data_IF_938772242319
#
_entry.id   IF_938772242319
#
_cell.length_a   1.000
_cell.length_b   1.000
_cell.length_c   1.000
_cell.angle_alpha   90.00
_cell.angle_beta   90.00
_cell.angle_gamma   90.00
#
_symmetry.space_group_name_H-M   'P 1'
#
loop_
_entity.id
_entity.type
_entity.pdbx_description
1 polymer ?
#
# COMPACT_ATOMS: atom_id res chain seq x y z
N UNK A 1 -11.42 -3.26 -15.64
CA UNK A 1 -10.82 -2.39 -15.03
C UNK A 1 -12.15 -1.43 -14.55
N UNK A 2 -11.94 -0.90 -13.31
CA UNK A 2 -12.91 0.32 -13.42
C UNK A 2 -12.39 1.64 -13.41
N UNK A 3 -13.25 2.28 -13.05
CA UNK A 3 -12.28 4.21 -12.71
C UNK A 3 -13.57 4.78 -11.59
N UNK A 4 -12.86 5.62 -10.97
CA UNK A 4 -13.56 5.76 -9.96
C UNK A 4 -13.93 7.46 -10.48
N UNK A 5 -15.40 7.89 -10.24
CA UNK A 5 -16.02 9.12 -10.83
C UNK A 5 -16.45 9.98 -8.93
N UNK A 6 -16.86 10.84 -9.07
CA UNK A 6 -17.27 11.65 -8.55
C UNK A 6 -18.95 11.03 -8.48
N UNK A 7 -19.53 11.14 -7.09
CA UNK A 7 -20.64 10.71 -6.17
C UNK A 7 -21.84 11.70 -6.73
N UNK A 8 -21.02 12.66 -6.67
CA UNK A 8 -21.84 14.17 -6.57
C UNK A 8 -21.95 14.82 -8.21
N UNK A 9 -21.39 14.38 -9.37
CA UNK A 9 -21.80 15.42 -10.66
C UNK A 9 -21.28 14.41 -11.71
N UNK A 10 -20.61 13.15 -11.16
CA UNK A 10 -20.43 11.93 -12.19
C UNK A 10 -19.62 11.80 -12.97
N UNK A 11 -18.63 13.29 -12.75
CA UNK A 11 -17.27 13.45 -13.73
C UNK A 11 -16.08 12.53 -12.79
N UNK A 12 -15.01 11.70 -14.33
CA UNK A 12 -14.10 10.65 -13.68
C UNK A 12 -13.18 11.20 -12.77
N UNK A 13 -13.00 10.84 -11.84
CA UNK A 13 -11.79 11.62 -11.07
C UNK A 13 -10.37 10.45 -11.26
N UNK A 14 -10.86 9.13 -11.60
CA UNK A 14 -9.21 8.48 -12.14
C UNK A 14 -8.81 8.14 -13.65
N UNK A 15 -8.24 7.61 -13.53
CA UNK A 15 -7.53 7.10 -15.18
C UNK A 15 -8.28 5.06 -14.70
N UNK A 16 -8.90 4.16 -15.97
CA UNK A 16 -9.01 3.34 -15.46
C UNK A 16 -8.17 2.46 -14.96
N UNK A 17 -8.19 2.18 -13.44
CA UNK A 17 -7.60 0.89 -12.52
C UNK A 17 -7.80 -0.33 -12.27
N UNK A 18 -7.44 -1.06 -11.71
CA UNK A 18 -7.56 -2.45 -11.84
C UNK A 18 -7.50 -3.10 -10.11
N UNK A 19 -8.35 -3.75 -9.34
CA UNK A 19 -8.49 -3.78 -8.08
C UNK A 19 -7.40 -5.17 -7.74
N UNK A 20 -6.60 -4.74 -6.89
CA UNK A 20 -5.55 -5.55 -5.95
C UNK A 20 -5.62 -5.96 -4.42
N UNK A 21 -5.08 -6.91 -3.99
CA UNK A 21 -5.01 -6.74 -2.60
C UNK A 21 -4.73 -5.61 -2.11
N UNK A 22 -5.06 -5.10 -0.54
CA UNK A 22 -4.47 -3.67 0.34
C UNK A 22 -2.92 -4.91 0.88
N UNK A 23 -1.98 -3.65 0.70
CA UNK A 23 -0.94 -4.11 0.56
C UNK A 23 -0.53 -4.43 2.30
N UNK A 24 0.27 -5.42 2.98
CA UNK A 24 0.27 -5.65 4.85
C UNK A 24 1.31 -4.58 5.20
N UNK A 25 1.89 -4.26 4.53
CA UNK A 25 2.74 -3.00 4.41
C UNK A 25 2.06 -1.49 4.60
N UNK A 26 1.24 -1.04 4.33
CA UNK A 26 0.53 0.24 3.71
C UNK A 26 0.74 1.48 4.82
N UNK A 27 0.49 0.72 6.43
CA UNK A 27 0.79 1.30 7.75
C UNK A 27 1.81 1.34 8.08
N UNK A 28 2.76 0.70 7.40
CA UNK A 28 4.20 0.99 7.88
C UNK A 28 5.03 2.30 7.64
N UNK A 29 5.51 2.84 8.99
CA UNK A 29 5.87 4.31 9.04
C UNK A 29 7.57 4.08 8.56
N UNK A 30 8.19 4.78 8.11
CA UNK A 30 10.08 4.95 7.81
C UNK A 30 10.72 5.89 8.45
N UNK A 31 9.93 6.33 9.67
CA UNK A 31 10.59 7.67 10.13
C UNK A 31 10.78 8.65 9.50
N UNK A 32 11.03 10.30 10.25
CA UNK A 32 10.86 11.20 9.24
C UNK A 32 11.95 11.50 8.37
N UNK A 33 12.00 12.68 7.44
CA UNK A 33 12.54 13.18 6.42
C UNK A 33 12.99 12.16 5.34
N UNK A 34 12.36 10.79 5.23
CA UNK A 34 12.21 9.74 3.73
C UNK A 34 11.38 10.09 2.80
N UNK A 35 12.18 9.68 1.65
CA UNK A 35 11.23 10.27 0.43
C UNK A 35 10.76 8.88 0.17
N UNK A 36 9.24 9.11 0.36
CA UNK A 36 8.64 7.92 0.46
C UNK A 36 8.21 7.18 -0.86
N UNK A 37 7.84 6.19 -1.40
CA UNK A 37 7.46 5.80 -2.59
C UNK A 37 6.02 5.71 -2.80
N UNK A 38 5.32 5.41 -3.69
CA UNK A 38 4.22 5.39 -4.06
C UNK A 38 4.00 3.80 -3.25
N UNK A 39 3.00 3.74 -2.49
CA UNK A 39 2.10 2.50 -1.98
C UNK A 39 1.69 1.72 -2.65
N UNK A 40 1.21 2.09 -3.85
CA UNK A 40 0.15 1.68 -5.49
C UNK A 40 1.26 1.36 -6.69
N UNK A 41 0.71 0.40 -7.34
CA UNK A 41 1.80 0.68 -8.60
C UNK A 41 0.04 1.60 -9.67
N UNK A 42 1.00 2.07 -10.36
CA UNK A 42 0.28 2.96 -11.24
C UNK A 42 -0.95 2.17 -12.40
N UNK A 43 -1.77 2.80 -12.21
CA UNK A 43 -3.09 1.67 -12.59
C UNK A 43 -3.72 0.46 -11.88
N UNK A 44 -3.29 0.54 -11.06
CA UNK A 44 -3.95 -0.09 -9.43
C UNK A 44 -4.36 0.50 -8.09
N UNK A 45 -5.79 0.12 -7.90
CA UNK A 45 -5.98 0.77 -6.61
C UNK A 45 -6.64 -1.19 -5.45
N UNK A 46 -6.31 -0.64 -4.06
CA UNK A 46 -6.81 -1.44 -3.58
C UNK A 46 -7.90 -0.50 -2.54
N UNK A 47 -8.42 -1.73 -1.93
CA UNK A 47 -9.65 -1.23 -0.71
C UNK A 47 -8.88 -1.29 0.68
N UNK A 48 -8.61 -0.19 1.81
CA UNK A 48 -8.31 -0.43 2.84
C UNK A 48 -9.66 -0.68 3.45
N UNK A 49 -9.37 -1.94 4.55
CA UNK A 49 -10.49 -2.72 5.13
C UNK A 49 -10.18 -2.00 6.48
N UNK A 50 -9.65 -0.65 7.13
CA UNK A 50 -9.78 -0.46 8.42
C UNK A 50 -10.17 1.25 8.25
N UNK A 51 -10.60 1.07 9.34
CA UNK A 51 -10.68 2.68 9.58
C UNK A 51 -9.75 3.54 9.73
N UNK A 52 -10.11 4.65 9.29
CA UNK A 52 -8.80 6.18 8.39
C UNK A 52 -9.35 6.78 8.64
N UNK A 53 -8.41 7.75 9.30
CA UNK A 53 -9.13 9.32 9.05
C UNK A 53 -10.32 9.80 10.56
N UNK A 54 -10.32 11.46 10.47
CA UNK A 54 -11.46 11.46 11.50
C UNK A 54 -12.64 11.04 11.24
N UNK A 55 -13.30 10.90 12.93
CA UNK A 55 -12.84 11.10 14.04
C UNK A 55 -11.95 10.57 14.96
N UNK A 56 -10.91 10.85 15.83
CA UNK A 56 -10.05 10.17 16.00
C UNK A 56 -9.91 10.15 17.89
N UNK A 57 -10.15 9.26 18.41
CA UNK A 57 -10.47 8.49 19.76
C UNK A 57 -9.27 8.16 20.57
N UNK A 58 -9.38 8.87 21.51
CA UNK A 58 -7.93 8.23 22.51
C UNK A 58 -8.24 6.97 23.00
N UNK A 59 -7.01 6.35 23.19
CA UNK A 59 -7.27 4.67 23.76
C UNK A 59 -8.06 4.85 25.36
N UNK A 60 -8.10 5.52 26.11
CA UNK A 60 -9.04 5.98 27.02
C UNK A 60 -10.22 5.62 27.18
N UNK A 61 -10.64 6.11 25.78
CA UNK A 61 -12.26 6.57 25.30
C UNK A 61 -12.67 4.95 24.69
N UNK A 62 -11.80 4.46 25.02
CA UNK A 62 -12.38 2.87 24.13
C UNK A 62 -13.40 1.90 25.42
N UNK A 63 -14.57 1.34 25.23
CA UNK A 63 -15.30 0.44 25.91
C UNK A 63 -14.20 -0.95 26.11
N UNK A 64 -14.21 -1.09 27.60
CA UNK A 64 -13.85 -2.98 27.82
C UNK A 64 -14.11 -3.63 26.52
N UNK A 65 -13.22 -4.14 26.16
CA UNK A 65 -13.10 -5.48 24.98
C UNK A 65 -13.20 -4.46 23.53
N UNK A 66 -13.65 -3.89 23.53
CA UNK A 66 -13.48 -2.85 21.97
C UNK A 66 -11.82 -3.13 21.08
N UNK A 67 -10.96 -2.51 21.85
CA UNK A 67 -9.55 -2.82 21.45
C UNK A 67 -9.11 -4.37 20.78
N UNK A 68 -9.20 -5.37 21.33
CA UNK A 68 -9.31 -6.53 21.46
C UNK A 68 -10.20 -7.08 20.12
N UNK A 69 -11.37 -6.54 19.75
CA UNK A 69 -12.80 -6.81 18.68
C UNK A 69 -11.96 -6.21 17.73
N UNK A 70 -11.23 -4.77 17.63
CA UNK A 70 -10.57 -4.00 16.59
C UNK A 70 -9.22 -4.43 16.51
N UNK A 71 -8.54 -6.08 16.92
CA UNK A 71 -7.78 -7.20 16.83
C UNK A 71 -6.25 -5.58 17.35
N UNK A 72 -6.21 -4.70 18.25
CA UNK A 72 -5.57 -4.23 19.14
C UNK A 72 -4.85 -4.67 20.42
N UNK A 73 -3.70 -5.51 20.95
CA UNK A 73 -3.69 -6.06 21.66
C UNK A 73 -2.70 -4.99 22.88
N UNK A 74 -2.30 -4.07 22.51
CA UNK A 74 -1.43 -2.82 23.40
C UNK A 74 -2.09 -1.27 22.85
N UNK A 75 -1.83 -0.79 23.76
CA UNK A 75 -2.01 0.76 23.68
C UNK A 75 -1.17 0.75 22.39
N UNK A 76 -2.02 2.13 21.25
CA UNK A 76 -1.57 2.34 20.39
C UNK A 76 -1.45 4.16 20.51
N UNK A 77 0.19 4.88 20.27
CA UNK A 77 0.52 5.87 20.98
C UNK A 77 -0.92 6.73 19.85
N UNK A 78 -0.76 7.59 20.92
CA UNK A 78 -1.92 8.98 20.17
C UNK A 78 -3.59 8.45 20.33
N UNK A 79 -3.89 8.22 18.89
CA UNK A 79 -5.08 8.09 18.78
C UNK A 79 -5.70 7.11 18.02
N UNK A 80 -6.94 6.59 18.08
CA UNK A 80 -7.21 5.33 17.13
C UNK A 80 -8.68 5.96 15.97
N UNK A 81 -7.96 5.98 15.14
CA UNK A 81 -9.24 6.21 13.92
C UNK A 81 -10.27 5.40 14.19
N UNK A 82 -11.16 6.35 13.96
CA UNK A 82 -13.05 5.81 13.94
C UNK A 82 -13.84 6.28 12.65
N UNK A 83 -12.98 7.00 11.46
CA UNK A 83 -12.94 7.01 10.16
C UNK A 83 -13.71 6.42 9.14
N UNK A 84 -14.24 6.06 8.31
CA UNK A 84 -15.61 5.17 7.61
C UNK A 84 -14.25 3.96 6.90
N UNK A 85 -14.28 3.07 6.92
CA UNK A 85 -13.50 1.63 6.22
C UNK A 85 -14.22 1.89 4.79
N UNK A 86 -12.84 1.32 4.10
CA UNK A 86 -13.27 0.97 2.39
C UNK A 86 -12.95 1.70 1.91
N UNK A 87 -11.79 2.70 1.88
CA UNK A 87 -11.29 3.90 1.39
C UNK A 87 -10.77 3.10 0.09
N UNK A 88 -10.99 3.38 -0.98
CA UNK A 88 -10.27 2.95 -2.41
C UNK A 88 -8.72 4.07 -2.03
N UNK A 89 -7.62 3.49 -2.25
CA UNK A 89 -6.21 3.92 -2.11
C UNK A 89 -5.43 3.47 -3.52
N UNK A 90 -5.35 4.66 -4.31
CA UNK A 90 -4.71 4.39 -5.37
C UNK A 90 -3.10 5.63 -5.34
N UNK A 91 -2.18 5.28 -6.41
CA UNK A 91 -0.96 5.78 -6.69
C UNK A 91 -1.42 7.48 -7.26
N UNK A 92 -0.78 8.56 -6.73
CA UNK A 92 -1.21 9.31 -6.72
C UNK A 92 -1.18 10.02 -8.55
N UNK A 93 -0.32 9.25 -8.84
CA UNK A 93 -0.28 9.20 -10.54
C UNK A 93 -2.04 9.02 -11.41
N UNK A 94 -2.48 7.81 -10.83
CA UNK A 94 -4.04 7.93 -11.43
C UNK A 94 -5.06 9.08 -11.34
N UNK A 95 -4.71 9.43 -10.30
CA UNK A 95 -5.90 10.46 -10.08
C UNK A 95 -5.61 12.15 -10.63
N UNK A 96 -6.55 11.99 -11.59
CA UNK A 96 -6.69 12.93 -12.39
C UNK A 96 -7.62 14.38 -12.70
N UNK A 97 -8.52 13.87 -12.07
CA UNK A 97 -9.75 14.38 -12.20
C UNK A 97 -10.02 15.81 -10.74
N UNK A 98 -8.93 15.50 -10.15
CA UNK A 98 -9.33 16.66 -8.63
C UNK A 98 -8.16 17.04 -8.32
N UNK A 99 -8.43 18.26 -8.04
CA UNK A 99 -7.67 19.65 -7.31
C UNK A 99 -7.25 19.53 -5.61
N UNK A 100 -6.09 19.69 -5.35
CA UNK A 100 -6.11 20.60 -3.78
C UNK A 100 -7.11 21.23 -3.31
N UNK A 101 -7.67 21.23 -2.22
CA UNK A 101 -8.23 22.03 -1.83
C UNK A 101 -7.38 23.33 -1.04
N UNK A 102 -7.44 24.48 -1.33
CA UNK A 102 -6.61 25.40 -1.02
C UNK A 102 -6.74 25.53 0.78
N UNK A 103 -5.92 25.95 1.92
CA UNK A 103 -6.13 25.54 3.13
C UNK A 103 -5.96 24.26 3.69
N UNK A 104 -6.40 22.97 3.11
CA UNK A 104 -6.66 21.72 3.56
C UNK A 104 -5.72 20.64 3.10
N UNK A 105 -4.23 21.56 2.86
CA UNK A 105 -2.84 20.80 2.98
C UNK A 105 -2.30 20.58 4.08
N UNK A 106 -3.00 20.19 5.37
CA UNK A 106 -2.51 19.76 6.48
C UNK A 106 -1.73 18.91 6.50
N UNK A 107 -0.65 18.77 7.42
CA UNK A 107 0.22 17.53 7.61
C UNK A 107 1.34 18.21 8.61
N UNK A 108 2.34 16.55 8.80
CA UNK A 108 3.77 17.20 9.16
C UNK A 108 4.62 17.76 8.89
N UNK A 109 5.89 17.55 9.29
CA UNK A 109 6.86 18.87 9.03
C UNK A 109 7.15 18.68 7.25
N UNK A 110 6.81 17.91 6.42
CA UNK A 110 7.33 18.07 5.17
C UNK A 110 6.47 17.44 4.37
N UNK A 111 5.24 17.96 4.42
CA UNK A 111 4.45 17.92 3.37
C UNK A 111 2.65 17.36 3.45
N UNK A 112 1.74 16.93 2.81
CA UNK A 112 0.56 16.52 3.21
C UNK A 112 0.18 15.51 3.87
N UNK A 113 -1.04 15.80 4.32
CA UNK A 113 -1.86 14.29 5.06
C UNK A 113 -3.50 14.53 4.69
N UNK A 114 -3.93 13.28 4.63
CA UNK A 114 -5.38 13.45 5.10
C UNK A 114 -5.95 13.39 6.34
N UNK A 115 -5.25 13.59 7.41
CA UNK A 115 -5.38 13.59 8.77
C UNK A 115 -6.79 14.84 9.09
N UNK A 116 -6.49 15.90 8.41
CA UNK A 116 -7.25 16.87 8.69
C UNK A 116 -8.83 16.39 8.07
N UNK A 117 -9.15 15.37 7.18
CA UNK A 117 -9.84 15.15 6.27
C UNK A 117 -9.21 15.49 4.97
N UNK A 118 -10.63 15.14 4.07
CA UNK A 118 -10.41 15.49 2.98
C UNK A 118 -9.60 16.85 2.39
N UNK A 119 -8.36 16.67 1.31
CA UNK A 119 -7.54 17.57 0.73
C UNK A 119 -7.71 17.42 -0.62
N UNK A 120 -8.38 16.40 -1.00
CA UNK A 120 -8.45 16.63 -2.57
C UNK A 120 -10.43 16.72 -3.39
N UNK A 121 -10.83 17.62 -3.83
CA UNK A 121 -12.03 18.17 -4.21
C UNK A 121 -12.06 17.54 -5.78
N UNK A 122 -13.39 17.12 -6.45
CA UNK A 122 -13.83 16.43 -7.66
C UNK A 122 -13.20 18.57 -8.93
N UNK A 123 -12.08 18.24 -9.75
CA UNK A 123 -11.88 19.47 -10.38
C UNK A 123 -12.81 19.87 -11.14
N UNK A 124 -14.58 19.13 -11.35
CA UNK A 124 -15.33 19.72 -12.25
C UNK A 124 -16.37 20.59 -10.87
N UNK A 125 -16.98 20.32 -10.12
CA UNK A 125 -17.69 20.42 -9.10
C UNK A 125 -17.03 20.98 -7.65
N UNK A 126 -16.31 20.55 -7.56
CA UNK A 126 -15.61 21.19 -5.76
C UNK A 126 -15.43 20.19 -4.99
N UNK A 127 -16.54 19.52 -5.11
CA UNK A 127 -16.86 18.49 -3.97
C UNK A 127 -15.69 18.02 -3.67
N UNK A 128 -15.48 17.95 -2.00
CA UNK A 128 -14.15 17.05 -1.46
C UNK A 128 -14.55 15.53 -1.85
N UNK A 129 -13.67 14.95 -2.35
CA UNK A 129 -13.51 13.41 -2.89
C UNK A 129 -12.57 12.50 -2.16
N UNK A 130 -11.75 12.76 -1.46
CA UNK A 130 -10.29 12.03 -1.10
C UNK A 130 -9.78 13.36 -0.12
N UNK A 131 -8.19 12.17 -0.12
CA UNK A 131 -7.14 12.98 0.64
C UNK A 131 -5.44 12.85 -0.09
N UNK A 132 -4.66 13.31 -0.69
CA UNK A 132 -3.57 13.06 -0.82
C UNK A 132 -2.41 12.78 0.17
N UNK A 133 -2.24 11.79 0.43
CA UNK A 133 -0.96 11.82 1.20
C UNK A 133 0.81 11.77 0.33
N UNK A 134 1.14 12.84 0.74
CA UNK A 134 2.63 13.16 0.14
C UNK A 134 3.36 13.54 1.52
N UNK A 135 3.94 12.60 2.10
CA UNK A 135 4.64 13.46 3.54
C UNK A 135 5.93 12.35 3.88
N UNK A 136 6.74 12.79 5.01
CA UNK A 136 8.05 12.11 4.94
C UNK A 136 8.65 10.93 5.62
N UNK A 137 7.03 10.67 6.11
CA UNK A 137 6.91 9.00 6.97
C UNK A 137 5.97 8.35 6.42
N UNK A 138 5.26 8.35 5.69
CA UNK A 138 3.86 7.68 5.33
C UNK A 138 4.20 7.84 3.56
N UNK A 139 3.38 6.39 3.78
CA UNK A 139 3.63 6.47 1.70
C UNK A 139 2.75 7.01 0.96
N UNK A 140 3.27 7.67 -0.64
CA UNK A 140 2.61 8.21 -1.08
C UNK A 140 1.31 7.61 -1.70
N UNK A 141 0.33 8.28 -1.84
CA UNK A 141 -0.88 7.86 -1.82
C UNK A 141 -2.20 8.60 -2.23
N UNK A 142 -2.91 8.10 -3.01
CA UNK A 142 -4.50 9.12 -2.74
C UNK A 142 -5.59 8.22 -1.95
N UNK A 143 -6.19 8.75 -0.96
CA UNK A 143 -7.34 7.82 -0.65
C UNK A 143 -8.70 8.73 -0.92
N UNK A 144 -9.64 7.69 -1.43
CA UNK A 144 -10.80 8.12 -1.77
C UNK A 144 -12.05 7.95 -1.24
N UNK A 145 -12.60 8.99 -0.72
CA UNK A 145 -14.15 9.24 0.16
C UNK A 145 -14.79 8.42 -0.37
N UNK A 146 -15.26 7.04 0.48
CA UNK A 146 -15.95 5.98 0.26
C UNK A 146 -17.41 6.14 -0.87
N UNK A 147 -18.45 7.76 0.41
CA UNK A 147 -19.32 8.09 0.13
C UNK A 147 -19.00 9.00 -1.37
N UNK A 148 -17.49 10.10 -1.24
CA UNK A 148 -17.92 10.97 -2.39
C UNK A 148 -17.63 10.42 -3.52
N UNK A 149 -17.20 9.05 -3.67
CA UNK A 149 -17.05 8.44 -5.14
C UNK A 149 -17.56 7.11 -5.58
N UNK A 150 -18.11 6.58 -6.97
CA UNK A 150 -18.91 5.38 -7.19
C UNK A 150 -17.59 4.94 -7.98
N UNK A 151 -17.59 3.35 -8.28
CA UNK A 151 -16.89 2.65 -9.02
C UNK A 151 -18.29 2.87 -10.63
N UNK A 152 -17.30 2.75 -11.81
CA UNK A 152 -18.04 2.71 -12.88
C UNK A 152 -17.26 1.92 -13.90
N UNK A 153 -17.95 0.53 -14.17
CA UNK A 153 -16.81 -0.40 -15.18
C UNK A 153 -16.59 0.22 -16.38
N UNK A 154 -15.04 0.55 -16.30
CA UNK A 154 -14.07 1.23 -17.09
C UNK A 154 -13.44 0.41 -18.64
N UNK A 155 -14.02 -1.14 -19.07
CA UNK A 155 -13.68 -2.21 -19.65
C UNK A 155 -13.41 -3.37 -19.70
N UNK A 156 -12.41 -4.42 -19.78
CA UNK A 156 -12.15 -5.44 -19.87
C UNK A 156 -10.65 -4.94 -19.17
N UNK A 157 -10.26 -5.40 -17.69
CA UNK A 157 -9.38 -5.87 -17.10
C UNK A 157 -7.52 -5.80 -18.29
N UNK A 158 -6.60 -4.88 -18.27
CA UNK A 158 -5.81 -5.37 -18.97
C UNK A 158 -5.31 -7.05 -19.09
N UNK A 159 -5.08 -7.80 -20.38
CA UNK A 159 -4.38 -9.03 -19.70
C UNK A 159 -3.73 -9.08 -18.91
N UNK A 160 -2.82 -9.92 -17.95
CA UNK A 160 -2.24 -9.88 -17.01
C UNK A 160 -0.68 -9.39 -18.25
N UNK A 161 0.44 -8.35 -18.57
CA UNK A 161 1.31 -8.30 -19.10
C UNK A 161 2.54 -9.77 -18.82
N UNK A 162 2.32 -9.79 -20.42
CA UNK A 162 3.63 -11.11 -20.63
C UNK A 162 4.63 -10.82 -19.85
N UNK A 163 5.68 -11.77 -19.52
CA UNK A 163 7.06 -11.47 -19.07
C UNK A 163 8.14 -10.73 -19.86
N UNK A 164 7.54 -10.61 -21.33
CA UNK A 164 8.48 -9.96 -22.03
C UNK A 164 8.20 -8.09 -22.00
N UNK A 165 6.89 -8.06 -21.79
CA UNK A 165 6.32 -6.43 -21.68
C UNK A 165 6.75 -6.74 -20.08
N UNK A 166 6.72 -7.15 -19.24
CA UNK A 166 7.27 -6.61 -17.89
C UNK A 166 8.81 -6.24 -17.82
N UNK A 167 9.65 -7.05 -18.96
CA UNK A 167 10.94 -6.38 -18.48
C UNK A 167 10.96 -5.57 -19.44
N UNK A 168 10.35 -4.90 -20.77
CA UNK A 168 10.43 -3.80 -21.18
C UNK A 168 10.24 -2.44 -20.83
N UNK A 169 8.46 -3.00 -20.06
CA UNK A 169 8.09 -1.60 -19.64
C UNK A 169 7.99 -1.65 -18.14
N UNK A 170 9.38 -1.85 -17.61
CA UNK A 170 9.14 -1.66 -16.22
C UNK A 170 9.66 -0.13 -15.51
N UNK A 171 8.26 0.94 -15.55
CA UNK A 171 7.77 1.76 -15.37
C UNK A 171 7.89 1.65 -13.78
N UNK A 172 8.00 0.61 -13.04
CA UNK A 172 8.29 0.63 -11.61
C UNK A 172 9.68 1.51 -11.09
N UNK A 173 9.36 1.64 -9.60
CA UNK A 173 9.79 2.52 -8.75
C UNK A 173 11.19 1.33 -8.31
N UNK A 174 12.08 2.24 -8.33
CA UNK A 174 13.77 1.25 -8.55
C UNK A 174 13.77 0.89 -7.27
N UNK A 175 14.26 -0.32 -7.42
CA UNK A 175 14.34 -1.04 -6.19
C UNK A 175 15.45 -0.54 -5.28
N UNK A 176 16.40 0.37 -6.16
CA UNK A 176 17.40 0.89 -5.17
C UNK A 176 17.33 2.44 -5.43
N UNK A 177 17.56 3.50 -4.63
CA UNK A 177 17.83 4.69 -4.50
C UNK A 177 18.80 4.92 -4.91
N UNK A 178 19.03 6.77 -5.68
CA UNK A 178 20.07 7.15 -6.38
C UNK A 178 21.15 7.02 -4.98
N UNK A 179 21.32 7.12 -3.98
CA UNK A 179 21.99 6.82 -2.38
C UNK A 179 22.62 5.46 -2.82
N UNK A 180 22.11 4.26 -3.38
CA UNK A 180 22.70 3.13 -3.28
C UNK A 180 21.86 2.34 -2.34
N UNK A 181 20.68 2.63 -1.38
CA UNK A 181 20.13 1.98 -0.52
C UNK A 181 18.87 1.51 -1.39
N UNK A 182 18.41 -0.05 -0.63
CA UNK A 182 17.07 -0.65 -0.94
C UNK A 182 15.86 0.32 -0.71
N UNK A 183 15.29 0.79 -1.64
CA UNK A 183 14.04 1.50 -1.94
C UNK A 183 13.23 0.52 -0.74
N UNK A 184 12.43 1.36 0.38
CA UNK A 184 11.97 1.15 1.67
C UNK A 184 10.40 0.17 1.00
N UNK A 185 10.17 0.53 0.10
CA UNK A 185 9.06 -0.74 -0.86
C UNK A 185 9.58 -1.91 -0.83
N UNK A 186 10.98 -2.12 -1.56
CA UNK A 186 11.95 -3.23 -1.98
C UNK A 186 11.78 -3.54 -0.38
N UNK A 187 12.12 -3.18 0.86
CA UNK A 187 12.43 -3.44 1.85
C UNK A 187 11.12 -4.43 2.57
N UNK A 188 10.18 -3.78 2.41
CA UNK A 188 8.88 -4.33 2.79
C UNK A 188 8.36 -5.34 2.59
N UNK A 189 8.70 -5.24 0.82
CA UNK A 189 8.33 -6.71 -0.22
C UNK A 189 9.41 -7.92 0.11
N UNK A 190 10.44 -8.04 0.44
CA UNK A 190 11.42 -8.47 1.02
C UNK A 190 10.72 -9.29 2.10
N UNK A 191 10.37 -8.52 3.30
CA UNK A 191 9.94 -8.94 4.48
C UNK A 191 8.88 -9.57 4.28
N UNK A 192 7.89 -9.44 3.26
CA UNK A 192 6.70 -9.89 3.44
C UNK A 192 6.81 -11.57 2.50
N UNK A 193 7.41 -11.22 1.46
CA UNK A 193 7.88 -12.42 0.83
C UNK A 193 8.92 -13.83 1.77
N UNK A 194 9.43 -13.03 3.09
CA UNK A 194 10.55 -14.19 4.11
C UNK A 194 9.36 -14.40 4.85
N UNK A 195 8.11 -13.70 5.09
CA UNK A 195 7.01 -14.51 5.85
C UNK A 195 6.16 -15.67 5.24
N UNK A 196 6.15 -15.26 3.52
CA UNK A 196 5.68 -16.41 3.14
C UNK A 196 6.47 -17.71 2.81
N UNK A 197 7.51 -17.35 2.63
CA UNK A 197 8.60 -18.44 3.23
C UNK A 197 8.47 -19.38 3.54
N UNK A 198 8.66 -18.59 5.15
CA UNK A 198 8.73 -19.29 6.86
C UNK A 198 7.25 -20.28 6.19
N UNK A 199 6.07 -19.42 6.34
CA UNK A 199 4.80 -20.07 6.29
C UNK A 199 4.65 -20.98 5.54
N UNK A 200 5.25 -21.04 4.05
CA UNK A 200 5.20 -22.25 3.82
C UNK A 200 5.65 -23.40 3.47
N UNK A 201 7.25 -23.16 4.23
CA UNK A 201 7.95 -24.33 4.81
C UNK A 201 7.67 -25.09 5.80
N UNK A 202 6.51 -24.47 6.52
CA UNK A 202 5.92 -25.23 7.49
C UNK A 202 7.00 -25.71 8.94
N UNK A 203 8.07 -25.30 8.78
CA UNK A 203 9.13 -26.34 9.85
C UNK A 203 10.52 -26.60 8.88
N UNK A 204 10.16 -26.92 7.92
CA UNK A 204 11.43 -27.79 6.87
C UNK A 204 12.44 -26.17 6.12
N UNK A 205 14.05 -26.70 6.19
CA UNK A 205 14.74 -25.72 5.41
C UNK A 205 14.07 -25.55 4.04
N UNK A 206 14.97 -23.86 3.71
CA UNK A 206 14.27 -23.49 2.49
C UNK A 206 15.99 -23.86 2.13
N UNK A 207 16.04 -24.21 0.54
CA UNK A 207 17.26 -23.94 -0.50
C UNK A 207 16.61 -23.55 -1.21
N UNK A 208 17.63 -22.52 -2.05
CA UNK A 208 17.45 -21.60 -3.27
C UNK A 208 18.20 -22.02 -4.27
N UNK A 209 17.62 -22.52 -5.79
CA UNK A 209 18.44 -22.77 -6.49
C UNK A 209 19.19 -21.58 -7.32
N UNK A 210 18.71 -20.19 -6.78
CA UNK A 210 19.53 -19.42 -7.65
C UNK A 210 20.26 -17.92 -6.66
N UNK A 211 21.03 -18.04 -6.70
CA UNK A 211 22.55 -17.58 -5.27
C UNK A 211 21.96 -16.44 -5.33
N UNK A 212 21.68 -15.46 -5.83
CA UNK A 212 20.81 -13.99 -5.44
C UNK A 212 19.75 -14.03 -4.50
N UNK A 213 19.06 -15.26 -5.11
CA UNK A 213 17.83 -15.12 -3.68
C UNK A 213 18.19 -16.00 -2.82
N UNK A 214 19.10 -16.39 -2.90
CA UNK A 214 20.21 -17.29 -1.18
C UNK A 214 20.42 -16.16 -0.96
N UNK A 215 21.22 -15.09 -1.14
CA UNK A 215 21.95 -13.98 -1.01
C UNK A 215 21.09 -13.26 -0.01
N UNK A 216 20.34 -13.11 -0.64
CA UNK A 216 19.11 -11.91 -0.09
C UNK A 216 18.42 -12.73 1.74
N UNK A 217 17.68 -14.02 1.58
CA UNK A 217 17.06 -14.41 2.33
C UNK A 217 17.62 -15.54 3.41
N UNK A 218 18.43 -16.17 2.85
CA UNK A 218 19.50 -17.47 3.69
C UNK A 218 19.15 -16.90 5.27
N UNK A 219 20.12 -15.56 5.34
CA UNK A 219 20.56 -15.05 6.53
C UNK A 219 19.59 -14.92 7.30
N UNK A 220 18.55 -14.32 6.52
CA UNK A 220 17.04 -13.75 7.55
C UNK A 220 16.39 -15.14 8.02
N UNK A 221 15.87 -15.99 6.95
CA UNK A 221 15.33 -17.81 7.28
C UNK A 221 16.45 -18.94 8.70
N UNK A 222 17.59 -18.53 8.44
CA UNK A 222 18.52 -19.04 9.21
C UNK A 222 18.15 -18.23 10.92
N UNK A 223 17.77 -17.15 10.78
CA UNK A 223 17.57 -16.22 11.94
C UNK A 223 16.40 -16.27 12.75
N UNK A 224 15.18 -16.85 11.88
CA UNK A 224 13.89 -16.62 12.39
C UNK A 224 12.95 -17.94 12.57
N UNK A 225 13.70 -19.37 11.30
CA UNK A 225 13.24 -20.44 11.87
C UNK A 225 14.64 -21.52 12.50
N UNK A 226 15.33 -21.22 13.66
CA UNK A 226 16.42 -21.82 14.33
C UNK A 226 15.54 -23.53 14.64
N UNK A 227 16.44 -24.37 13.86
CA UNK A 227 16.38 -25.92 14.14
C UNK A 227 15.19 -26.62 12.82
N UNK A 228 14.78 -25.60 12.33
CA UNK A 228 14.23 -26.22 10.65
C UNK A 228 15.24 -27.59 10.70
N UNK A 229 14.32 -28.59 10.45
CA UNK A 229 14.68 -30.17 11.03
C UNK A 229 14.23 -30.63 9.50
N UNK A 230 13.85 -32.01 8.89
CA UNK A 230 13.62 -32.72 7.75
C UNK A 230 14.52 -32.19 6.35
N UNK A 231 13.24 -32.72 5.48
CA UNK A 231 13.46 -32.68 4.27
C UNK A 231 13.61 -31.10 3.70
N UNK A 232 15.00 -30.34 2.85
CA UNK A 232 15.02 -29.04 2.79
C UNK A 232 13.85 -28.65 1.58
N UNK A 233 13.15 -28.23 1.32
CA UNK A 233 11.73 -27.28 0.12
C UNK A 233 13.15 -26.31 -0.33
N UNK A 234 12.57 -26.62 -2.38
CA UNK A 234 13.36 -25.77 -3.36
C UNK A 234 12.46 -24.99 -3.57
N UNK A 235 13.39 -23.57 -3.30
CA UNK A 235 12.59 -22.40 -3.77
C UNK A 235 13.33 -21.82 -5.37
N UNK A 236 12.46 -21.77 -6.40
CA UNK A 236 13.28 -21.65 -7.51
C UNK A 236 12.26 -20.36 -8.32
N UNK A 237 13.05 -19.04 -8.76
CA UNK A 237 12.25 -17.97 -9.27
C UNK A 237 11.52 -18.95 -10.37
N UNK A 238 10.24 -18.38 -11.14
CA UNK A 238 9.89 -18.66 -12.05
C UNK A 238 8.93 -17.05 -12.70
N UNK A 239 9.74 -17.27 -14.06
CA UNK A 239 9.27 -16.03 -15.40
C UNK A 239 10.06 -16.57 -16.18
N UNK A 240 10.07 -15.46 -16.77
CA UNK A 240 10.73 -15.56 -18.95
C UNK A 240 11.85 -16.51 -18.88
N UNK A 241 12.14 -17.51 -19.55
CA UNK A 241 13.60 -18.62 -19.57
C UNK A 241 14.14 -19.08 -18.13
N UNK A 242 12.71 -19.41 -16.95
CA UNK A 242 12.92 -19.74 -16.00
C UNK A 242 11.73 -20.93 -15.73
N UNK A 243 11.80 -22.12 -15.56
CA UNK A 243 10.90 -23.21 -15.28
C UNK A 243 9.53 -22.52 -14.73
#
# INVERSE_FOLDING_TARGET
>A
MELFACAHCASALTRPVGQVRFPPYAYHQVGNGRQMSDLMDVGTYAVDPDPSGPPYRSWEDLAEGEAEARGYYAPVPHYLSDGPPGRPVLAPADVTGTVLIPGSAGGFCCGITGQDGPNLACAHCGHPVGAREDDCSLWQAVRLEPDAVRRVPAGPRPPVADWTVLVHERSGVPPVRANGQWNDRSCQEIGTTLVDLIVAADGSPVRFDHAGTATVFERALHHYQPGADGPAKRCALHGPGRP
#
